data_IF_123527329781
#
_entry.id   IF_123527329781
#
_cell.length_a   1.000
_cell.length_b   1.000
_cell.length_c   1.000
_cell.angle_alpha   90.00
_cell.angle_beta   90.00
_cell.angle_gamma   90.00
#
_symmetry.space_group_name_H-M   'P 1'
#
loop_
_entity.id
_entity.type
_entity.pdbx_description
1 polymer ?
#
# COMPACT_ATOMS: atom_id res chain seq x y z
N UNK A 1 1.38 -33.19 2.45
CA UNK A 1 0.49 -32.19 2.86
C UNK A 1 1.05 -31.32 3.53
N UNK A 2 1.64 -30.08 2.72
CA UNK A 2 2.78 -29.40 3.48
C UNK A 2 2.40 -28.64 4.33
N UNK A 3 2.79 -28.93 5.50
CA UNK A 3 2.14 -28.22 6.66
C UNK A 3 2.84 -26.89 6.84
N UNK A 4 1.96 -25.90 6.09
CA UNK A 4 2.08 -24.47 6.62
C UNK A 4 2.89 -23.87 7.74
N UNK A 5 4.09 -23.37 7.96
CA UNK A 5 4.35 -23.15 9.37
C UNK A 5 3.87 -22.38 9.38
N UNK A 6 3.19 -22.08 10.69
CA UNK A 6 2.44 -20.13 11.12
C UNK A 6 3.71 -19.56 11.93
N UNK A 7 3.06 -18.08 11.00
CA UNK A 7 4.13 -17.09 11.37
C UNK A 7 4.83 -17.49 12.53
N UNK A 8 3.84 -17.04 13.71
CA UNK A 8 4.53 -17.94 15.33
C UNK A 8 5.47 -18.64 15.39
N UNK A 9 5.03 -19.55 14.86
CA UNK A 9 6.20 -21.11 14.49
C UNK A 9 7.51 -20.62 14.13
N UNK A 10 7.28 -20.25 12.86
CA UNK A 10 8.88 -19.36 12.17
C UNK A 10 9.59 -18.46 12.88
N UNK A 11 9.17 -17.72 14.11
CA UNK A 11 9.38 -16.22 14.49
C UNK A 11 9.89 -17.08 15.76
N UNK A 12 9.43 -18.76 16.11
CA UNK A 12 10.38 -18.90 17.59
C UNK A 12 11.06 -19.72 16.91
N UNK A 13 11.12 -20.54 15.98
CA UNK A 13 12.20 -21.23 15.46
C UNK A 13 13.90 -19.95 15.16
N UNK A 14 13.07 -18.80 14.60
CA UNK A 14 13.96 -17.63 14.37
C UNK A 14 14.90 -17.35 15.86
N UNK A 15 14.51 -17.53 16.91
CA UNK A 15 14.90 -17.24 18.29
C UNK A 15 14.10 -15.51 18.26
N UNK A 16 13.30 -14.95 17.77
CA UNK A 16 12.69 -14.01 17.54
C UNK A 16 11.47 -13.64 18.70
N UNK A 17 10.93 -14.81 18.91
CA UNK A 17 9.66 -14.62 20.28
C UNK A 17 9.91 -15.97 21.09
N UNK A 18 9.61 -15.47 22.46
CA UNK A 18 9.55 -16.91 23.18
C UNK A 18 8.09 -17.78 22.57
N UNK A 19 7.70 -18.91 23.41
CA UNK A 19 6.20 -19.37 23.17
C UNK A 19 5.50 -18.43 24.09
N UNK A 20 6.12 -17.83 25.11
CA UNK A 20 5.37 -17.67 26.08
C UNK A 20 4.87 -15.40 25.71
N UNK A 21 5.87 -15.17 24.88
CA UNK A 21 5.39 -14.20 23.80
C UNK A 21 4.41 -14.36 22.71
N UNK A 22 4.94 -15.38 22.56
CA UNK A 22 3.69 -15.58 20.85
C UNK A 22 2.68 -15.55 21.56
N UNK A 23 2.37 -16.58 22.94
CA UNK A 23 0.76 -16.09 23.27
C UNK A 23 0.37 -15.54 23.94
N UNK A 24 0.88 -14.70 24.48
CA UNK A 24 0.73 -13.24 24.72
C UNK A 24 0.44 -12.15 23.42
N UNK A 25 0.91 -12.20 22.47
CA UNK A 25 0.67 -11.83 21.09
C UNK A 25 -0.16 -12.15 20.46
N UNK A 26 -0.81 -13.71 20.33
CA UNK A 26 -1.86 -14.28 19.92
C UNK A 26 -3.49 -13.37 20.89
N UNK A 27 -2.96 -13.62 22.29
CA UNK A 27 -4.51 -13.17 22.99
C UNK A 27 -4.76 -11.67 22.92
N UNK A 28 -3.81 -10.64 22.54
CA UNK A 28 -3.89 -9.48 22.04
C UNK A 28 -4.36 -9.20 20.67
N UNK A 29 -3.49 -9.80 19.91
CA UNK A 29 -3.82 -9.64 18.43
C UNK A 29 -5.62 -10.31 17.78
N UNK A 30 -6.13 -10.99 19.34
CA UNK A 30 -7.51 -11.38 19.11
C UNK A 30 -8.21 -10.17 19.48
N UNK A 31 -7.77 -9.06 20.51
CA UNK A 31 -8.35 -7.89 20.93
C UNK A 31 -8.55 -6.79 19.90
N UNK A 32 -7.40 -6.79 19.04
CA UNK A 32 -7.28 -5.84 18.10
C UNK A 32 -7.72 -5.81 16.75
N UNK A 33 -7.71 -7.40 16.14
CA UNK A 33 -7.93 -7.92 15.04
C UNK A 33 -7.06 -7.54 13.71
N UNK A 34 -5.83 -7.03 14.16
CA UNK A 34 -4.88 -7.04 13.24
C UNK A 34 -4.21 -8.27 12.85
N UNK A 35 -3.01 -8.24 12.38
CA UNK A 35 -2.27 -9.64 11.93
C UNK A 35 -1.13 -9.97 12.76
N UNK A 36 -1.16 -10.69 13.30
CA UNK A 36 -0.16 -10.88 14.01
C UNK A 36 1.53 -10.40 14.05
N UNK A 37 2.20 -10.62 12.17
CA UNK A 37 2.84 -9.69 11.99
C UNK A 37 2.98 -8.27 12.20
N UNK A 38 2.01 -7.59 12.31
CA UNK A 38 1.52 -6.13 12.29
C UNK A 38 1.63 -6.05 13.98
N UNK A 39 0.94 -6.89 14.40
CA UNK A 39 1.07 -6.50 16.33
C UNK A 39 2.30 -6.94 16.86
N UNK A 40 2.85 -7.62 16.26
CA UNK A 40 4.68 -7.50 16.81
C UNK A 40 5.23 -6.29 16.72
N UNK A 41 5.14 -5.44 15.58
CA UNK A 41 6.14 -4.84 14.69
C UNK A 41 5.58 -3.88 15.48
N UNK A 42 4.21 -3.54 15.43
CA UNK A 42 3.47 -2.55 16.64
C UNK A 42 3.80 -2.11 18.34
N UNK A 43 4.11 -3.46 18.72
CA UNK A 43 4.94 -3.82 20.10
C UNK A 43 6.17 -3.82 20.02
N UNK A 44 6.98 -3.54 19.10
CA UNK A 44 8.26 -3.53 19.27
C UNK A 44 8.69 -4.55 19.36
N UNK A 45 8.48 -5.74 19.80
CA UNK A 45 9.01 -6.93 19.63
C UNK A 45 9.69 -7.20 18.45
N UNK A 46 9.45 -7.49 17.37
CA UNK A 46 10.16 -7.93 16.46
C UNK A 46 10.16 -6.48 15.24
N UNK A 47 10.77 -6.24 14.78
CA UNK A 47 11.53 -5.31 13.07
C UNK A 47 10.81 -5.87 12.25
N UNK A 48 10.01 -4.85 11.17
CA UNK A 48 9.77 -5.16 9.61
C UNK A 48 10.28 -5.91 8.82
N UNK A 49 11.29 -5.11 8.93
CA UNK A 49 12.90 -6.22 8.05
C UNK A 49 13.12 -7.36 8.83
N UNK A 50 13.12 -7.77 10.03
CA UNK A 50 13.63 -8.94 10.62
C UNK A 50 12.39 -10.51 9.89
N UNK A 51 11.15 -9.30 9.76
CA UNK A 51 9.96 -10.61 9.53
C UNK A 51 10.39 -10.47 7.95
N UNK A 52 10.03 -9.78 7.38
CA UNK A 52 10.75 -9.55 5.81
C UNK A 52 11.86 -10.83 5.35
N UNK A 53 12.97 -10.43 6.52
CA UNK A 53 13.85 -11.71 5.87
C UNK A 53 13.62 -12.80 6.20
N UNK A 54 13.03 -12.83 7.80
CA UNK A 54 12.89 -14.07 8.06
C UNK A 54 12.03 -15.14 7.03
N UNK A 55 10.64 -14.20 6.50
CA UNK A 55 9.94 -15.10 5.31
C UNK A 55 10.87 -15.15 4.21
N UNK A 56 11.44 -14.63 3.56
CA UNK A 56 12.69 -14.49 2.35
C UNK A 56 13.64 -15.69 2.60
N UNK A 57 14.15 -15.88 3.90
CA UNK A 57 15.03 -17.34 4.00
C UNK A 57 13.71 -18.38 3.63
N UNK A 58 12.51 -18.54 4.23
CA UNK A 58 11.89 -19.42 4.75
C UNK A 58 11.42 -19.90 3.43
N UNK A 59 10.72 -19.13 2.60
CA UNK A 59 9.66 -19.88 1.50
C UNK A 59 10.93 -19.07 0.27
N UNK A 60 12.37 -19.30 0.38
CA UNK A 60 13.48 -19.12 -0.66
C UNK A 60 12.52 -18.46 -1.49
N UNK A 61 12.26 -16.66 -1.08
CA UNK A 61 11.69 -15.95 -2.28
C UNK A 61 12.55 -14.67 -2.25
N UNK A 62 12.83 -13.97 -2.71
CA UNK A 62 14.19 -12.48 -3.17
C UNK A 62 12.82 -11.61 -2.34
N UNK A 63 13.75 -10.55 -1.27
CA UNK A 63 13.68 -9.14 -1.06
C UNK A 63 13.53 -8.36 -1.88
N UNK A 64 12.80 -7.51 -1.85
CA UNK A 64 12.30 -6.12 -2.88
C UNK A 64 13.38 -5.12 -2.53
N UNK A 65 13.97 -4.94 -3.71
CA UNK A 65 14.74 -3.81 -3.47
C UNK A 65 14.78 -2.70 -5.00
N UNK A 66 14.28 -1.82 -4.51
CA UNK A 66 14.05 -0.18 -5.03
C UNK A 66 15.39 -0.51 -6.41
N UNK A 67 16.75 -0.08 -5.85
CA UNK A 67 17.61 -0.40 -6.92
C UNK A 67 17.63 -1.39 -8.05
N UNK A 68 16.93 -2.50 -7.84
CA UNK A 68 16.80 -3.86 -9.35
C UNK A 68 15.62 -3.20 -9.80
N UNK A 69 14.37 -2.63 -9.18
CA UNK A 69 13.00 -2.73 -9.92
C UNK A 69 13.06 -1.55 -10.42
N UNK A 70 13.25 -1.16 -11.72
CA UNK A 70 12.86 0.63 -11.84
C UNK A 70 11.41 0.55 -12.38
N UNK A 71 10.67 1.43 -11.76
CA UNK A 71 9.50 1.59 -11.72
C UNK A 71 8.80 2.00 -13.32
N UNK A 72 7.98 1.34 -13.45
CA UNK A 72 7.02 0.73 -14.62
C UNK A 72 5.81 1.67 -14.55
N UNK A 73 5.91 2.47 -15.53
CA UNK A 73 4.07 3.03 -15.23
C UNK A 73 2.75 2.41 -16.24
N UNK A 74 3.12 1.03 -17.01
CA UNK A 74 2.66 0.79 -17.81
C UNK A 74 2.07 -1.09 -17.07
N UNK A 75 2.14 -1.02 -15.99
CA UNK A 75 2.17 -1.82 -15.15
C UNK A 75 1.06 -1.47 -14.35
N UNK A 76 0.36 -0.22 -14.36
CA UNK A 76 -0.79 0.57 -13.74
C UNK A 76 -2.12 0.02 -14.53
N UNK A 77 -1.69 -0.29 -15.77
CA UNK A 77 -3.03 -0.43 -16.49
C UNK A 77 -3.25 -2.60 -16.24
N UNK A 78 -2.59 -2.98 -15.63
CA UNK A 78 -2.40 -4.24 -15.21
C UNK A 78 -3.13 -4.53 -14.00
N UNK A 79 -2.94 -3.97 -13.36
CA UNK A 79 -3.73 -3.80 -11.84
C UNK A 79 -3.84 -2.52 -11.16
N UNK A 80 -5.12 -2.02 -10.79
CA UNK A 80 -5.28 -0.98 -10.44
C UNK A 80 -5.48 -0.49 -9.19
N UNK A 81 -5.16 0.87 -8.71
CA UNK A 81 -4.52 1.14 -7.62
C UNK A 81 -5.54 0.78 -6.15
N UNK A 82 -7.12 0.67 -6.49
CA UNK A 82 -7.99 -0.12 -5.49
C UNK A 82 -7.46 -1.27 -5.58
N UNK A 83 -6.85 -2.53 -6.56
CA UNK A 83 -6.67 -3.12 -6.18
C UNK A 83 -5.05 -4.02 -5.28
N UNK A 84 -4.06 -2.70 -5.32
CA UNK A 84 -2.86 -2.63 -5.20
C UNK A 84 -2.81 -2.39 -3.65
N UNK A 85 -4.00 -1.24 -3.20
CA UNK A 85 -3.97 -0.96 -1.94
C UNK A 85 -4.67 -1.88 -1.10
N UNK A 86 -5.89 -2.38 -1.68
CA UNK A 86 -6.78 -3.62 -1.18
C UNK A 86 -5.76 -4.72 -0.57
N UNK A 87 -4.82 -5.03 -1.34
CA UNK A 87 -3.84 -6.17 -1.65
C UNK A 87 -2.72 -6.01 -0.65
N UNK A 88 -2.29 -4.59 -0.56
CA UNK A 88 -0.98 -4.63 -0.29
C UNK A 88 0.16 -5.06 -1.08
N UNK A 89 -0.11 -4.74 -2.18
CA UNK A 89 0.93 -4.91 -3.27
C UNK A 89 0.66 -3.86 -4.31
N UNK A 90 2.14 -4.32 -5.27
CA UNK A 90 2.45 -3.51 -6.21
C UNK A 90 3.25 -4.57 -7.39
N UNK A 91 2.85 -3.76 -8.57
CA UNK A 91 3.33 -4.60 -9.71
C UNK A 91 5.19 -4.04 -10.44
N UNK A 92 5.91 -4.92 -10.05
CA UNK A 92 7.18 -4.13 -10.43
C UNK A 92 7.79 -4.26 -11.52
N UNK A 93 7.49 -5.52 -12.12
CA UNK A 93 7.59 -5.77 -13.68
C UNK A 93 6.97 -6.71 -14.52
N UNK A 94 6.84 -6.76 -15.24
CA UNK A 94 6.12 -7.31 -16.64
C UNK A 94 7.20 -8.10 -17.70
N UNK A 95 7.22 -9.24 -17.54
CA UNK A 95 8.04 -9.88 -18.86
C UNK A 95 7.28 -11.01 -19.92
N UNK A 96 6.69 -10.70 -20.64
CA UNK A 96 5.76 -11.64 -21.52
C UNK A 96 4.55 -12.13 -20.67
N UNK A 97 4.18 -13.22 -20.26
CA UNK A 97 3.38 -14.05 -19.44
C UNK A 97 3.89 -13.95 -17.96
N UNK A 98 5.32 -13.68 -17.43
CA UNK A 98 5.70 -13.83 -16.21
C UNK A 98 5.38 -12.12 -15.42
N UNK A 99 4.87 -12.11 -14.17
CA UNK A 99 4.42 -10.46 -13.56
C UNK A 99 5.35 -10.84 -12.38
N UNK A 100 6.13 -10.15 -11.92
CA UNK A 100 6.73 -9.96 -10.88
C UNK A 100 6.00 -8.99 -10.13
N UNK A 101 5.59 -9.31 -8.54
CA UNK A 101 4.99 -8.35 -7.49
C UNK A 101 5.40 -8.14 -6.62
N UNK A 102 5.22 -6.60 -5.88
CA UNK A 102 6.07 -6.86 -4.20
C UNK A 102 4.43 -6.87 -3.64
N UNK A 103 4.91 -8.04 -2.76
CA UNK A 103 3.84 -8.09 -1.24
C UNK A 103 4.47 -8.02 -0.13
N UNK A 104 3.71 -7.72 0.52
CA UNK A 104 4.11 -7.31 2.34
C UNK A 104 3.57 -8.95 2.98
N UNK A 105 2.69 -9.75 2.27
CA UNK A 105 2.37 -11.37 2.86
C UNK A 105 2.51 -12.31 1.58
N UNK A 106 3.38 -13.08 0.99
CA UNK A 106 3.58 -13.92 0.19
C UNK A 106 2.96 -15.42 0.57
N UNK A 107 2.17 -15.40 2.25
CA UNK A 107 1.64 -16.42 2.53
C UNK A 107 0.43 -16.77 2.12
N UNK A 108 -0.47 -15.25 1.78
CA UNK A 108 -1.90 -15.36 0.82
C UNK A 108 -1.76 -15.51 -0.51
N UNK A 109 -2.14 -17.11 -0.51
CA UNK A 109 -2.23 -17.57 -1.91
C UNK A 109 -3.32 -16.75 -2.65
N UNK A 110 -4.38 -16.48 -1.67
CA UNK A 110 -5.77 -15.83 -2.45
C UNK A 110 -5.77 -14.74 -3.22
N UNK A 111 -4.51 -13.95 -2.69
CA UNK A 111 -4.20 -13.12 -3.22
C UNK A 111 -3.19 -13.31 -4.65
N UNK A 112 -2.65 -13.80 -4.28
CA UNK A 112 -1.53 -14.44 -5.13
C UNK A 112 -2.42 -15.26 -6.33
N UNK A 113 -3.30 -16.19 -6.30
CA UNK A 113 -4.62 -16.61 -7.08
C UNK A 113 -5.56 -15.82 -8.44
N UNK A 114 -6.07 -14.26 -7.40
CA UNK A 114 -6.61 -13.32 -7.62
C UNK A 114 -5.61 -12.47 -8.83
N UNK A 115 -4.68 -12.13 -8.46
CA UNK A 115 -4.14 -11.72 -9.38
C UNK A 115 -3.34 -12.35 -10.41
N UNK A 116 -2.99 -13.71 -10.26
CA UNK A 116 -3.20 -14.57 -11.74
C UNK A 116 -3.87 -14.44 -12.38
N UNK A 117 -5.26 -14.89 -11.77
CA UNK A 117 -6.45 -15.47 -12.62
C UNK A 117 -7.14 -13.42 -13.27
N UNK A 118 -6.95 -12.27 -12.65
CA UNK A 118 -6.80 -11.19 -12.99
C UNK A 118 -6.14 -10.69 -14.30
N UNK A 119 -4.94 -10.90 -14.51
CA UNK A 119 -3.51 -10.81 -15.27
C UNK A 119 -3.29 -11.67 -15.98
N UNK A 120 -4.05 -12.48 -15.89
CA UNK A 120 -3.96 -13.91 -16.92
C UNK A 120 -2.06 -14.11 -17.18
N UNK A 121 -1.07 -13.97 -15.97
CA UNK A 121 0.20 -14.14 -15.78
C UNK A 121 0.47 -14.70 -14.74
N UNK A 122 1.69 -15.25 -14.96
CA UNK A 122 2.18 -16.42 -13.84
C UNK A 122 2.70 -15.05 -12.98
N UNK A 123 2.58 -15.55 -11.67
CA UNK A 123 2.94 -14.17 -10.62
C UNK A 123 4.04 -14.85 -10.00
N UNK A 124 5.38 -13.88 -9.91
CA UNK A 124 6.66 -14.06 -9.42
C UNK A 124 6.58 -13.07 -7.89
N UNK A 125 6.33 -13.25 -7.08
CA UNK A 125 6.24 -12.82 -5.79
C UNK A 125 7.64 -12.51 -5.26
N UNK A 126 7.67 -11.07 -4.70
CA UNK A 126 8.50 -10.39 -3.94
C UNK A 126 8.29 -9.87 -2.57
N UNK A 127 9.06 -10.39 -1.46
CA UNK A 127 8.78 -9.46 -0.50
C UNK A 127 9.03 -8.54 -0.12
N UNK A 128 8.10 -7.68 0.58
CA UNK A 128 8.23 -6.05 0.92
C UNK A 128 8.33 -5.77 1.86
N UNK A 129 8.41 -4.88 2.59
CA UNK A 129 7.99 -4.10 3.64
C UNK A 129 6.45 -3.08 3.50
N UNK A 130 5.64 -2.67 4.72
CA UNK A 130 4.72 -1.79 4.24
C UNK A 130 5.28 -0.86 3.82
N UNK A 131 6.14 -0.17 4.36
CA UNK A 131 6.40 1.29 3.63
C UNK A 131 7.01 1.32 2.26
N UNK A 132 8.17 0.12 1.83
CA UNK A 132 8.34 0.04 0.81
C UNK A 132 6.75 -0.51 -0.32
N UNK A 133 6.10 -0.80 -0.21
CA UNK A 133 4.89 -1.26 -1.16
C UNK A 133 4.10 -0.20 -0.95
N UNK A 134 3.97 0.70 -0.15
CA UNK A 134 3.09 2.04 0.17
C UNK A 134 4.01 2.79 -1.02
N UNK A 135 5.43 3.23 -0.79
CA UNK A 135 6.34 3.59 -1.57
C UNK A 135 5.88 3.29 -3.45
N UNK A 136 6.03 2.30 -3.78
CA UNK A 136 5.57 1.75 -4.98
C UNK A 136 4.47 2.18 -5.68
N UNK A 137 3.28 1.90 -4.72
CA UNK A 137 2.11 2.29 -5.30
C UNK A 137 1.74 3.85 -5.36
N UNK A 138 2.61 4.75 -4.24
CA UNK A 138 2.54 5.70 -4.36
C UNK A 138 3.47 6.44 -5.65
N UNK A 139 4.36 5.59 -6.41
CA UNK A 139 5.38 5.89 -7.30
C UNK A 139 4.51 5.06 -8.82
N UNK A 140 4.10 4.27 -8.96
CA UNK A 140 3.65 3.56 -9.95
C UNK A 140 2.22 4.62 -10.29
N UNK A 141 1.38 5.25 -9.43
CA UNK A 141 -0.12 5.59 -9.56
C UNK A 141 -0.02 7.40 -8.98
N UNK A 142 0.80 7.65 -8.86
CA UNK A 142 0.98 8.88 -7.66
C UNK A 142 0.62 10.09 -8.98
N UNK A 143 1.09 9.50 -10.25
CA UNK A 143 1.34 10.27 -11.46
C UNK A 143 -0.94 10.55 -11.45
N UNK A 144 -1.65 9.46 -11.01
CA UNK A 144 -3.15 9.70 -11.91
C UNK A 144 -3.72 10.38 -10.19
N UNK A 145 -3.05 10.66 -9.05
CA UNK A 145 -3.82 11.29 -7.67
C UNK A 145 -2.98 12.42 -7.55
N UNK A 146 -1.80 12.42 -8.69
CA UNK A 146 -1.85 14.15 -8.47
C UNK A 146 -2.89 15.13 -9.59
N UNK A 147 -3.35 14.44 -10.33
CA UNK A 147 -4.58 15.04 -11.31
C UNK A 147 -5.67 15.00 -10.91
N UNK A 148 -6.12 14.28 -9.42
CA UNK A 148 -7.30 14.43 -8.78
C UNK A 148 -7.84 15.21 -7.65
N UNK A 149 -6.15 15.73 -7.48
CA UNK A 149 -6.00 16.68 -6.05
C UNK A 149 -6.32 18.09 -6.68
N UNK A 150 -5.39 17.98 -7.88
CA UNK A 150 -6.02 19.53 -8.31
C UNK A 150 -7.55 19.85 -8.83
N UNK A 151 -7.99 18.72 -9.54
CA UNK A 151 -9.66 19.26 -9.36
C UNK A 151 -10.20 19.15 -8.48
N UNK A 152 -10.07 19.03 -7.33
CA UNK A 152 -10.49 19.04 -6.39
C UNK A 152 -10.46 20.26 -5.41
N UNK A 153 -8.98 20.82 -5.77
CA UNK A 153 -8.90 22.44 -5.39
C UNK A 153 -9.65 23.47 -6.20
N UNK A 154 -9.78 23.14 -7.45
CA UNK A 154 -11.35 24.01 -8.50
C UNK A 154 -12.51 24.53 -8.66
N UNK A 155 -13.06 23.54 -7.50
CA UNK A 155 -14.34 23.50 -7.06
C UNK A 155 -15.34 24.38 -6.11
N UNK A 156 -14.61 25.12 -5.38
CA UNK A 156 -14.99 26.21 -4.69
C UNK A 156 -14.50 27.41 -5.00
N UNK A 157 -14.99 28.13 -5.81
CA UNK A 157 -15.28 29.75 -6.05
C UNK A 157 -16.57 30.00 -6.67
N UNK A 158 -17.88 30.02 -6.22
CA UNK A 158 -18.70 30.56 -6.85
C UNK A 158 -19.72 30.87 -5.83
N UNK A 159 -19.53 32.21 -4.64
CA UNK A 159 -20.29 32.97 -4.14
C UNK A 159 -20.81 33.97 -5.20
N UNK A 160 -22.08 34.59 -5.53
CA UNK A 160 -22.31 35.46 -5.94
C UNK A 160 -21.93 36.67 -5.05
N UNK A 161 -21.52 37.54 -5.06
CA UNK A 161 -21.20 38.58 -4.29
C UNK A 161 -22.48 39.55 -3.77
N UNK A 162 -22.98 39.81 -2.49
CA UNK A 162 -24.38 40.42 -2.14
C UNK A 162 -23.75 42.16 -2.38
N UNK A 163 -24.21 42.96 -3.41
CA UNK A 163 -24.38 44.16 -4.04
C UNK A 163 -25.39 44.53 -2.96
N UNK A 164 -24.31 45.35 -1.36
CA UNK A 164 -25.54 46.20 -0.58
C UNK A 164 -24.18 47.57 -0.59
N UNK A 165 -24.56 48.50 -2.09
CA UNK A 165 -24.52 49.97 -1.06
C UNK A 165 -23.38 50.81 -0.14
N UNK A 166 -22.92 51.48 -1.16
CA UNK A 166 -22.66 52.61 -0.23
C UNK A 166 -22.10 53.64 -1.04
N UNK A 167 -23.13 54.99 -0.59
CA UNK A 167 -23.19 56.84 -1.16
C UNK A 167 -21.75 57.46 -1.44
N UNK A 168 -22.10 57.72 -2.92
CA UNK A 168 -21.65 59.54 -2.61
C UNK A 168 -22.07 60.55 -4.00
N UNK A 169 -22.61 61.43 -3.38
CA UNK A 169 -22.75 62.51 -4.15
C UNK A 169 -21.47 63.13 -5.00
N UNK A 170 -21.32 63.80 -6.40
CA UNK A 170 -21.58 65.12 -6.00
C UNK A 170 -22.84 66.06 -6.82
N UNK A 171 -23.45 67.32 -6.35
CA UNK A 171 -23.74 68.26 -6.96
C UNK A 171 -23.93 68.48 -8.23
N UNK A 172 -24.83 69.41 -8.37
CA UNK A 172 -24.95 70.46 -9.55
C UNK A 172 -24.19 70.74 -10.89
N UNK A 173 -25.08 70.33 -11.10
CA UNK A 173 -25.15 71.75 -12.72
C UNK A 173 -26.12 71.93 -14.02
N UNK A 174 -27.07 71.99 -13.88
CA UNK A 174 -28.14 72.34 -14.82
C UNK A 174 -27.74 72.71 -16.32
N UNK A 175 -28.97 73.24 -17.07
CA UNK A 175 -29.14 73.52 -18.49
C UNK A 175 -29.84 71.84 -19.30
N UNK A 176 -31.03 72.16 -19.96
CA UNK A 176 -31.53 73.28 -21.15
C UNK A 176 -32.95 72.64 -20.77
#
# INVERSE_FOLDING_TARGET
MEVKKRLGEMLIESNLLSQEQLQSALAEQRKTGLKLGQFLVRGGVVGENQIVDMLCRQLKIERYHPDKYPVDMDLARLISVDVAQKYQLAPLKKKGRLLTIALTDPLDINTLDSIEAMTNSEVEPVVCTEREVNQLINSVYGMQSKIGDVLESMEIDSHPDDERGIEQAPEDVQIS
#
